data_IF_870417174688
#
_entry.id   IF_870417174688
#
_cell.length_a   1.000
_cell.length_b   1.000
_cell.length_c   1.000
_cell.angle_alpha   90.00
_cell.angle_beta   90.00
_cell.angle_gamma   90.00
#
_symmetry.space_group_name_H-M   'P 1'
#
loop_
_entity.id
_entity.type
_entity.pdbx_description
1 polymer ?
#
# COMPACT_ATOMS: atom_id res chain seq x y z
N UNK A 1 9.04 -2.93 4.12
CA UNK A 1 8.65 -2.56 2.40
C UNK A 1 9.29 -3.48 1.30
N UNK A 2 9.89 -4.58 1.80
CA UNK A 2 10.51 -5.79 0.88
C UNK A 2 9.56 -7.16 0.70
N UNK A 3 8.72 -7.01 1.73
CA UNK A 3 7.51 -8.42 1.69
C UNK A 3 6.34 -7.49 0.88
N UNK A 4 5.74 -6.79 0.50
CA UNK A 4 4.61 -6.76 -0.36
C UNK A 4 4.99 -6.46 -1.53
N UNK A 5 6.28 -5.48 -1.97
CA UNK A 5 6.33 -5.72 -3.30
C UNK A 5 7.01 -7.55 -4.63
N UNK A 6 7.32 -8.06 -3.42
CA UNK A 6 7.64 -9.16 -3.46
C UNK A 6 6.43 -10.25 -3.91
N UNK A 7 5.16 -10.66 -2.73
CA UNK A 7 4.49 -10.56 -2.51
C UNK A 7 3.62 -10.51 -3.93
N UNK A 8 3.47 -9.35 -4.17
CA UNK A 8 2.84 -9.10 -5.17
C UNK A 8 3.52 -8.62 -6.93
N UNK A 9 4.34 -9.45 -6.82
CA UNK A 9 5.26 -9.64 -7.94
C UNK A 9 5.27 -8.16 -9.14
N UNK A 10 5.18 -6.88 -8.68
CA UNK A 10 5.35 -5.73 -9.22
C UNK A 10 6.72 -4.82 -8.58
N UNK A 11 7.15 -4.24 -9.28
CA UNK A 11 8.34 -2.98 -8.94
C UNK A 11 7.83 -1.97 -8.20
N UNK A 12 8.18 -1.66 -7.17
CA UNK A 12 8.58 -0.59 -5.81
C UNK A 12 8.04 -0.01 -6.38
N UNK A 13 8.56 0.96 -7.43
CA UNK A 13 7.98 2.01 -8.38
C UNK A 13 6.63 2.07 -8.87
N UNK A 14 6.36 0.98 -8.98
CA UNK A 14 4.77 1.00 -9.17
C UNK A 14 3.57 0.98 -7.53
N UNK A 15 4.51 0.97 -6.45
CA UNK A 15 3.61 1.14 -5.15
C UNK A 15 3.79 2.41 -4.83
N UNK A 16 2.44 2.81 -4.30
CA UNK A 16 2.25 4.21 -3.25
C UNK A 16 1.80 3.83 -2.24
N UNK A 17 2.53 4.52 -1.00
CA UNK A 17 1.76 4.51 0.21
C UNK A 17 1.52 5.26 0.98
N UNK A 18 0.30 5.52 1.70
CA UNK A 18 0.37 6.94 2.04
C UNK A 18 0.93 7.48 3.60
N UNK A 19 1.79 6.53 3.77
CA UNK A 19 2.33 6.82 5.33
C UNK A 19 3.76 6.01 5.30
N UNK A 20 4.90 6.93 5.97
CA UNK A 20 5.68 6.40 6.25
C UNK A 20 5.92 5.56 7.80
N UNK A 21 5.24 6.26 8.63
CA UNK A 21 5.06 5.49 10.16
C UNK A 21 4.61 4.05 10.63
N UNK A 22 3.58 3.59 9.94
CA UNK A 22 3.60 1.94 10.30
C UNK A 22 2.63 1.57 9.07
N UNK A 23 2.91 0.46 8.80
CA UNK A 23 2.47 -0.42 7.53
C UNK A 23 0.75 -0.99 7.65
N UNK A 24 0.47 -0.92 9.11
CA UNK A 24 -0.88 -1.73 9.73
C UNK A 24 -2.23 -0.27 9.07
N UNK A 25 -3.23 -0.61 8.27
CA UNK A 25 -4.14 0.38 7.93
C UNK A 25 -3.95 1.49 7.02
N UNK A 26 -2.49 1.03 6.39
CA UNK A 26 -2.28 1.59 5.54
C UNK A 26 -2.27 1.66 3.73
N UNK A 27 -2.87 2.69 3.14
CA UNK A 27 -3.63 2.75 2.46
C UNK A 27 -2.54 2.59 0.60
N UNK A 28 -2.49 1.58 0.22
CA UNK A 28 -1.37 1.42 -0.98
C UNK A 28 -2.42 1.53 -2.12
N UNK A 29 -1.48 1.67 -3.23
CA UNK A 29 -1.70 2.09 -4.67
C UNK A 29 -0.78 1.30 -5.27
N UNK A 30 -1.52 0.41 -5.97
CA UNK A 30 -0.68 -0.80 -7.17
C UNK A 30 -1.42 -0.53 -8.31
N UNK A 31 -0.19 -0.07 -9.08
CA UNK A 31 -1.06 0.11 -10.75
C UNK A 31 -2.33 0.92 -10.33
N UNK A 32 -3.31 0.84 -10.43
CA UNK A 32 -4.80 1.45 -10.36
C UNK A 32 -5.53 0.69 -9.21
N UNK A 33 -5.25 -0.28 -8.76
CA UNK A 33 -5.79 -1.07 -7.52
C UNK A 33 -5.51 -0.26 -6.22
N UNK A 34 -6.99 -0.25 -5.46
CA UNK A 34 -6.56 0.43 -4.01
C UNK A 34 -6.25 -0.97 -3.43
N UNK A 35 -5.72 -0.80 -2.12
CA UNK A 35 -5.62 -1.77 -0.88
C UNK A 35 -5.32 -0.95 0.38
N UNK A 36 -6.34 -1.59 1.38
CA UNK A 36 -5.53 -1.12 3.04
C UNK A 36 -5.15 -2.59 3.47
N UNK A 37 -4.01 -2.73 3.91
CA UNK A 37 -3.02 -3.47 4.58
C UNK A 37 -3.78 -3.77 6.10
N UNK A 38 -3.66 -4.51 6.15
CA UNK A 38 -4.28 -5.32 7.58
C UNK A 38 -3.09 -6.21 8.08
N UNK A 39 -2.23 -5.60 9.16
CA UNK A 39 -0.99 -6.59 9.74
C UNK A 39 -1.79 -7.34 10.71
N UNK A 40 -1.05 -8.83 10.49
CA UNK A 40 -1.21 -9.98 11.71
C UNK A 40 -0.27 -9.48 12.97
N UNK A 41 -0.56 -10.48 13.78
CA UNK A 41 -0.07 -9.80 15.66
C UNK A 41 1.16 -10.17 15.39
N UNK A 42 2.21 -10.83 14.26
CA UNK A 42 2.98 -11.08 14.16
C UNK A 42 4.50 -10.02 13.52
N UNK A 43 3.85 -9.73 13.09
CA UNK A 43 4.01 -8.44 12.19
C UNK A 43 4.85 -8.50 10.37
N UNK A 44 5.17 -10.05 10.57
CA UNK A 44 5.12 -10.70 9.47
C UNK A 44 4.24 -11.27 8.29
N UNK A 45 2.70 -11.17 8.78
CA UNK A 45 1.75 -11.25 8.13
C UNK A 45 1.05 -10.39 8.08
N UNK A 46 0.32 -10.16 6.89
CA UNK A 46 -0.43 -8.92 6.16
C UNK A 46 -1.83 -9.72 5.31
N UNK A 47 -2.74 -9.65 5.26
CA UNK A 47 -3.81 -9.36 4.56
C UNK A 47 -3.94 -7.70 3.93
N UNK A 48 -3.98 -8.43 2.17
CA UNK A 48 -4.28 -7.25 1.49
C UNK A 48 -5.78 -6.84 0.96
N UNK A 49 -6.59 -6.29 1.72
CA UNK A 49 -7.64 -6.29 1.43
C UNK A 49 -8.83 -5.14 -0.10
N UNK A 50 -8.65 -5.30 -0.71
CA UNK A 50 -8.84 -4.37 -2.35
C UNK A 50 -10.02 -3.50 -1.74
N UNK A 51 -10.02 -2.27 -2.23
CA UNK A 51 -10.86 -1.27 -1.82
C UNK A 51 -11.15 -1.10 -3.49
N UNK A 52 -12.94 -0.79 -3.65
CA UNK A 52 -13.19 0.28 -4.65
C UNK A 52 -13.13 1.08 -4.33
N UNK A 53 -12.77 2.69 -5.01
CA UNK A 53 -12.87 4.23 -4.43
C UNK A 53 -14.19 4.46 -5.31
N UNK A 54 -15.18 5.43 -5.05
CA UNK A 54 -15.75 6.03 -5.87
C UNK A 54 -15.71 7.34 -5.44
N UNK A 55 -14.95 7.88 -6.80
CA UNK A 55 -15.20 9.00 -6.50
C UNK A 55 -13.91 9.90 -5.89
N UNK A 56 -12.69 9.50 -5.80
CA UNK A 56 -11.57 9.94 -4.64
C UNK A 56 -10.91 10.69 -4.96
N UNK A 57 -10.31 11.94 -4.09
CA UNK A 57 -9.74 12.88 -3.80
C UNK A 57 -8.37 12.56 -3.71
N UNK A 58 -7.70 12.08 -4.52
CA UNK A 58 -6.45 11.50 -4.41
C UNK A 58 -5.30 12.32 -4.91
N UNK A 59 -4.34 12.90 -4.47
CA UNK A 59 -3.10 13.51 -4.97
C UNK A 59 -1.77 12.62 -4.54
N UNK A 60 -1.11 12.31 -5.72
CA UNK A 60 0.01 11.82 -5.04
C UNK A 60 0.94 12.49 -5.68
N UNK A 61 1.70 12.93 -4.14
CA UNK A 61 3.24 13.48 -4.06
C UNK A 61 4.08 13.34 -3.80
N UNK A 62 5.27 13.46 -4.90
CA UNK A 62 6.56 12.66 -4.74
C UNK A 62 6.82 13.15 -3.52
N UNK A 63 7.33 13.03 -2.34
CA UNK A 63 8.78 13.85 -1.31
C UNK A 63 9.89 13.68 -1.89
N UNK A 64 10.28 15.08 -2.62
CA UNK A 64 11.29 15.22 -2.67
C UNK A 64 12.82 15.29 -1.79
N UNK A 65 13.63 14.22 -2.05
CA UNK A 65 14.36 14.23 -1.04
C UNK A 65 15.46 14.48 -0.64
#
# INVERSE_FOLDING_TARGET
MKFVSKDLKTDKENIYINTSASIDGALVKIGNLYYRVISGDNGENYLLEKIELNNPKIEIVEVKK
#
